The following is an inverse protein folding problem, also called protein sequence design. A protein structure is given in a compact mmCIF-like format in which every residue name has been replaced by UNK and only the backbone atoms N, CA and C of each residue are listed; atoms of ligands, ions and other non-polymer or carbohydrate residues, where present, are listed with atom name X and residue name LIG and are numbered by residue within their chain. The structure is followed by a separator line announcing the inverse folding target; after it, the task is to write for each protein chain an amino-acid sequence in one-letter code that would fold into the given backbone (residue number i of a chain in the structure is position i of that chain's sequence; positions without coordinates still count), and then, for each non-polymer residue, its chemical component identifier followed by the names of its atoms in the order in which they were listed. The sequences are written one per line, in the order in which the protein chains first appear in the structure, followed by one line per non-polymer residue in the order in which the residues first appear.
data_IF_190910720770
#
_entry.id   IF_190910720770
#
_cell.length_a   1.000
_cell.length_b   1.000
_cell.length_c   1.000
_cell.angle_alpha   90.00
_cell.angle_beta   90.00
_cell.angle_gamma   90.00
#
_symmetry.space_group_name_H-M   'P 1'
#
loop_
_entity.id
_entity.type
_entity.pdbx_description
1 polymer ?
#
# COMPACT_ATOMS: atom_id res chain seq x y z
N UNK A 1 -7.71 17.60 -12.10
CA UNK A 1 -7.02 16.90 -13.25
C UNK A 1 -6.94 15.46 -11.90
N UNK A 2 -7.19 14.30 -13.14
CA UNK A 2 -7.28 13.03 -12.24
C UNK A 2 -5.71 11.94 -12.83
N UNK A 3 -5.07 11.37 -11.95
CA UNK A 3 -4.08 10.77 -12.42
C UNK A 3 -4.15 8.93 -11.70
N UNK A 4 -3.83 8.40 -12.79
CA UNK A 4 -3.96 7.08 -13.07
C UNK A 4 -2.01 6.64 -12.41
N UNK A 5 -2.18 6.16 -11.33
CA UNK A 5 -0.86 5.69 -10.45
C UNK A 5 -1.06 3.74 -10.53
N UNK A 6 0.43 3.23 -10.84
CA UNK A 6 0.79 2.27 -10.52
C UNK A 6 1.77 1.77 -9.33
N UNK A 7 1.37 1.23 -8.37
CA UNK A 7 2.50 0.69 -7.53
C UNK A 7 3.47 -0.56 -7.77
N UNK A 8 4.40 -1.20 -8.46
CA UNK A 8 5.14 -2.08 -8.63
C UNK A 8 5.84 -2.62 -6.88
N UNK A 9 5.11 -3.90 -7.04
CA UNK A 9 5.79 -4.65 -5.32
C UNK A 9 6.98 -5.94 -6.41
N UNK A 10 7.91 -5.59 -5.22
CA UNK A 10 9.09 -7.12 -4.99
C UNK A 10 8.00 -8.42 -5.11
N UNK A 11 8.47 -9.45 -5.06
CA UNK A 11 8.51 -10.79 -4.89
C UNK A 11 8.56 -11.07 -3.02
N UNK A 12 9.24 -10.22 -2.89
CA UNK A 12 9.71 -10.45 -1.50
C UNK A 12 8.63 -9.56 -0.60
N UNK A 13 7.78 -8.43 -1.43
CA UNK A 13 7.39 -7.50 -0.69
C UNK A 13 5.74 -7.97 -0.58
N UNK A 14 5.07 -9.00 -1.65
CA UNK A 14 4.21 -9.62 -1.86
C UNK A 14 4.42 -10.40 -0.82
N UNK A 15 5.21 -11.74 -0.67
CA UNK A 15 5.14 -12.28 0.29
C UNK A 15 5.02 -12.14 1.43
N UNK A 16 6.12 -10.77 2.47
CA UNK A 16 5.67 -10.14 3.04
C UNK A 16 4.08 -9.97 3.66
N UNK A 17 3.50 -9.32 2.89
CA UNK A 17 2.41 -8.80 3.06
C UNK A 17 1.20 -10.25 3.24
N UNK A 18 1.65 -10.76 2.30
CA UNK A 18 0.60 -11.99 2.26
C UNK A 18 1.07 -12.93 3.33
N UNK A 19 2.02 -13.17 4.46
CA UNK A 19 2.01 -13.76 5.55
C UNK A 19 2.01 -12.41 7.12
N UNK A 20 0.95 -11.11 6.62
CA UNK A 20 1.02 -10.21 7.29
C UNK A 20 1.65 -9.46 7.91
N UNK A 21 2.89 -9.12 7.40
CA UNK A 21 3.46 -7.80 7.43
C UNK A 21 1.96 -6.71 7.25
N UNK A 22 1.96 -5.53 7.96
CA UNK A 22 2.08 -3.96 7.74
C UNK A 22 2.37 -3.72 6.43
N UNK A 23 1.08 -2.57 5.83
CA UNK A 23 1.22 -1.65 4.87
C UNK A 23 0.76 -0.49 5.32
N UNK A 24 1.65 0.64 5.14
CA UNK A 24 1.60 1.82 4.65
C UNK A 24 1.11 2.31 3.42
N UNK A 25 0.59 3.67 3.71
CA UNK A 25 0.68 4.93 2.42
C UNK A 25 1.06 6.23 2.54
N UNK A 26 1.63 6.60 2.21
CA UNK A 26 1.73 8.03 2.43
C UNK A 26 2.11 8.84 1.43
N UNK A 27 2.01 10.60 1.76
CA UNK A 27 2.51 11.37 0.72
C UNK A 27 3.35 11.89 1.41
N UNK A 28 4.95 12.22 1.06
CA UNK A 28 5.87 13.02 1.41
C UNK A 28 6.36 14.33 0.35
N UNK A 29 5.26 15.45 0.20
CA UNK A 29 4.82 16.61 -0.61
C UNK A 29 5.22 17.76 0.58
N UNK A 30 5.94 18.58 -0.08
CA UNK A 30 6.45 19.39 0.78
C UNK A 30 5.05 20.53 1.91
N UNK A 31 4.04 20.64 1.10
CA UNK A 31 2.76 21.01 0.99
C UNK A 31 1.58 20.69 1.40
N UNK A 32 2.00 19.06 1.27
CA UNK A 32 1.00 17.94 2.08
C UNK A 32 1.73 16.35 2.18
N UNK A 33 2.01 16.50 3.55
CA UNK A 33 2.25 15.57 4.61
C UNK A 33 1.54 14.81 4.53
N UNK A 34 1.04 13.25 4.44
CA UNK A 34 0.26 12.56 5.32
C UNK A 34 0.20 11.04 5.63
N UNK A 35 0.00 10.46 6.22
CA UNK A 35 0.18 8.62 6.56
C UNK A 35 -0.87 8.37 6.96
N UNK A 36 -0.92 6.83 6.67
CA UNK A 36 -2.13 6.09 7.00
C UNK A 36 -0.98 4.52 7.26
N UNK A 37 -0.57 5.03 8.38
CA UNK A 37 0.22 3.34 8.93
C UNK A 37 -0.28 2.94 10.40
N UNK A 38 -1.03 1.32 10.67
CA UNK A 38 -1.44 0.60 9.22
C UNK A 38 -2.51 0.99 8.57
N UNK A 39 -2.57 0.63 6.96
CA UNK A 39 -4.13 0.87 6.75
C UNK A 39 -5.14 -0.47 7.18
N UNK A 40 -6.22 0.20 6.76
CA UNK A 40 -7.59 -0.60 7.79
C UNK A 40 -7.14 -1.99 7.33
N UNK A 41 -7.26 -3.09 8.04
CA UNK A 41 -7.53 -4.64 8.02
C UNK A 41 -7.90 -4.97 6.62
N UNK A 42 -9.70 -4.68 6.09
CA UNK A 42 -10.20 -5.01 5.23
C UNK A 42 -10.03 -4.27 3.94
N UNK A 43 -9.17 -2.96 3.66
CA UNK A 43 -8.30 -2.43 2.49
C UNK A 43 -7.40 -3.44 2.30
N UNK A 44 -6.36 -3.59 3.34
CA UNK A 44 -5.53 -4.49 3.36
C UNK A 44 -5.60 -5.77 2.46
N UNK A 45 -6.58 -6.69 3.03
CA UNK A 45 -6.82 -7.88 2.68
C UNK A 45 -7.64 -7.42 1.08
N UNK A 46 -8.15 -6.31 0.25
CA UNK A 46 -8.45 -6.52 -0.47
C UNK A 46 -7.86 -5.78 -1.35
N UNK A 47 -6.52 -5.02 -1.69
CA UNK A 47 -5.55 -4.94 -2.05
C UNK A 47 -4.28 -6.17 -2.18
N UNK A 48 -4.38 -7.15 -1.05
CA UNK A 48 -3.25 -8.13 -1.21
C UNK A 48 -4.14 -9.68 -2.02
N UNK A 49 -5.49 -9.24 -2.59
CA UNK A 49 -6.27 -9.85 -3.36
C UNK A 49 -5.82 -9.31 -4.88
N UNK A 50 -5.65 -8.33 -5.25
CA UNK A 50 -4.88 -7.99 -6.48
C UNK A 50 -3.38 -8.78 -7.01
N UNK A 51 -2.97 -8.65 -6.09
CA UNK A 51 -1.24 -9.43 -5.97
C UNK A 51 -1.52 -11.06 -6.57
N UNK A 52 -0.47 -10.99 -7.73
CA UNK A 52 -0.06 -12.42 -7.93
C UNK A 52 0.79 -13.24 -6.84
#
# INVERSE_FOLDING_TARGET
AVHFLRFELSEKMISDIKQGAALGIGIDHRNYSHEVEPVAGSIQDALIADLA
#
